data_IF_858930533537
#
_entry.id   IF_858930533537
#
_cell.length_a   1.000
_cell.length_b   1.000
_cell.length_c   1.000
_cell.angle_alpha   90.00
_cell.angle_beta   90.00
_cell.angle_gamma   90.00
#
_symmetry.space_group_name_H-M   'P 1'
#
loop_
_entity.id
_entity.type
_entity.pdbx_description
1 polymer ?
#
# COMPACT_ATOMS: atom_id res chain seq x y z
N UNK A 1 29.88 -29.32 7.29
CA UNK A 1 29.19 -28.58 8.27
C UNK A 1 28.45 -27.72 7.60
N UNK A 2 27.03 -27.81 7.96
CA UNK A 2 25.94 -26.86 7.27
C UNK A 2 25.55 -25.62 8.16
N UNK A 3 25.54 -25.07 7.59
CA UNK A 3 25.23 -23.07 8.51
C UNK A 3 23.87 -23.79 8.35
N UNK A 4 22.68 -23.87 9.45
CA UNK A 4 21.38 -23.26 9.36
C UNK A 4 21.47 -21.61 9.38
N UNK A 5 20.98 -21.24 8.16
CA UNK A 5 20.37 -19.64 8.67
C UNK A 5 18.96 -19.96 8.79
N UNK A 6 19.09 -19.92 10.32
CA UNK A 6 17.62 -19.46 10.69
C UNK A 6 16.89 -18.11 10.34
N UNK A 7 15.79 -18.82 9.24
CA UNK A 7 14.33 -17.88 8.75
C UNK A 7 13.86 -18.01 9.47
N UNK A 8 13.73 -16.63 10.60
CA UNK A 8 12.70 -16.08 11.67
C UNK A 8 11.64 -15.86 11.12
N UNK A 9 10.45 -16.61 10.49
CA UNK A 9 9.45 -16.42 10.07
C UNK A 9 8.70 -16.10 11.42
N UNK A 10 8.56 -15.02 11.67
CA UNK A 10 7.59 -14.76 12.84
C UNK A 10 6.51 -15.24 12.38
N UNK A 11 5.59 -15.51 13.03
CA UNK A 11 4.10 -16.19 12.57
C UNK A 11 3.49 -15.15 12.76
N UNK A 12 3.08 -13.64 12.39
CA UNK A 12 2.28 -12.62 12.23
C UNK A 12 0.77 -13.49 11.85
N UNK A 13 -0.07 -13.76 12.59
CA UNK A 13 -1.19 -14.07 12.53
C UNK A 13 -1.89 -12.68 12.01
N UNK A 14 -2.55 -12.80 10.67
CA UNK A 14 -2.59 -11.44 10.33
C UNK A 14 -4.59 -11.67 10.29
N UNK A 15 -5.31 -10.88 11.15
CA UNK A 15 -6.73 -11.15 11.27
C UNK A 15 -7.29 -10.99 10.39
N UNK A 16 -8.34 -11.16 10.23
CA UNK A 16 -9.53 -11.00 8.61
C UNK A 16 -10.36 -9.51 9.68
N UNK A 17 -10.60 -8.92 8.59
CA UNK A 17 -11.04 -7.54 8.74
C UNK A 17 -12.19 -7.87 9.42
N UNK A 18 -12.64 -7.41 10.45
CA UNK A 18 -13.91 -7.30 11.24
C UNK A 18 -14.52 -5.86 10.55
N UNK A 19 -15.48 -6.47 9.37
CA UNK A 19 -16.27 -5.34 8.38
C UNK A 19 -17.49 -5.72 9.23
N UNK A 20 -18.49 -5.16 10.12
CA UNK A 20 -19.73 -5.36 10.63
C UNK A 20 -19.90 -4.04 10.98
N UNK A 21 -21.10 -3.54 9.79
CA UNK A 21 -21.96 -2.04 10.98
C UNK A 21 -21.40 -0.93 9.35
N UNK A 22 -22.27 -0.68 8.72
CA UNK A 22 -23.81 -0.51 7.96
C UNK A 22 -23.90 0.66 6.69
N UNK A 23 -24.30 0.23 5.91
CA UNK A 23 -24.78 1.19 4.86
C UNK A 23 -25.71 2.60 5.25
N UNK A 24 -26.18 3.63 5.05
CA UNK A 24 -26.99 4.78 5.77
C UNK A 24 -25.84 5.51 6.58
N UNK A 25 -25.08 6.63 5.88
CA UNK A 25 -24.83 7.56 6.92
C UNK A 25 -24.73 8.74 6.04
N UNK A 26 -24.85 10.15 6.25
CA UNK A 26 -25.72 11.54 5.06
C UNK A 26 -24.40 12.16 5.33
N UNK A 27 -24.28 13.23 4.48
CA UNK A 27 -22.78 13.85 3.64
C UNK A 27 -21.69 14.47 4.61
N UNK A 28 -22.16 15.04 6.17
CA UNK A 28 -21.97 15.52 7.08
C UNK A 28 -20.81 14.17 8.17
N UNK A 29 -21.70 13.14 8.12
CA UNK A 29 -20.75 11.86 8.62
C UNK A 29 -19.54 11.18 7.77
N UNK A 30 -20.02 11.45 6.15
CA UNK A 30 -18.42 11.60 5.36
C UNK A 30 -17.19 12.04 5.82
N UNK A 31 -17.70 13.09 6.05
CA UNK A 31 -16.62 14.02 6.10
C UNK A 31 -15.52 13.64 7.52
N UNK A 32 -17.16 13.34 8.54
CA UNK A 32 -15.81 12.54 10.19
C UNK A 32 -15.80 11.29 9.93
N UNK A 33 -16.15 10.71 8.94
CA UNK A 33 -15.32 9.08 8.62
C UNK A 33 -14.39 9.34 8.19
N UNK A 34 -13.81 10.38 7.52
CA UNK A 34 -12.85 10.11 6.06
C UNK A 34 -11.75 10.76 7.33
N UNK A 35 -12.12 11.58 8.01
CA UNK A 35 -11.07 12.30 9.25
C UNK A 35 -10.52 10.84 9.91
N UNK A 36 -11.27 9.95 10.44
CA UNK A 36 -11.57 9.19 11.05
C UNK A 36 -10.36 8.14 10.63
N UNK A 37 -10.47 7.65 9.39
CA UNK A 37 -9.71 7.00 8.75
C UNK A 37 -8.48 7.60 8.24
N UNK A 38 -7.77 8.78 8.09
CA UNK A 38 -6.89 9.43 8.16
C UNK A 38 -6.44 9.07 9.61
N UNK A 39 -7.09 9.44 10.72
CA UNK A 39 -6.50 9.33 11.61
C UNK A 39 -5.95 8.13 11.78
N UNK A 40 -6.85 6.96 11.43
CA UNK A 40 -6.82 5.41 12.34
C UNK A 40 -5.38 5.23 10.99
N UNK A 41 -5.23 5.20 9.74
CA UNK A 41 -3.96 5.22 9.06
C UNK A 41 -3.02 5.89 9.17
N UNK A 42 -2.94 7.09 10.15
CA UNK A 42 -1.79 7.83 11.24
C UNK A 42 -1.07 7.25 12.25
N UNK A 43 -2.10 6.46 12.88
CA UNK A 43 -1.76 5.83 13.89
C UNK A 43 -1.27 4.18 13.86
N UNK A 44 -1.47 3.83 12.57
CA UNK A 44 -1.06 2.35 11.98
C UNK A 44 0.23 2.85 11.51
N UNK A 45 0.46 3.86 10.82
CA UNK A 45 1.90 4.12 10.52
C UNK A 45 2.73 4.25 11.62
N UNK A 46 2.38 5.16 13.09
CA UNK A 46 3.16 5.41 14.07
C UNK A 46 3.33 3.52 14.48
N UNK A 47 2.27 2.68 14.61
CA UNK A 47 2.52 1.43 15.06
C UNK A 47 3.68 0.50 13.98
N UNK A 48 3.52 0.44 13.09
CA UNK A 48 4.48 0.16 11.85
C UNK A 48 5.58 0.76 11.91
N UNK A 49 5.90 1.56 12.13
CA UNK A 49 7.41 1.83 13.12
C UNK A 49 7.67 1.74 14.33
N UNK A 50 7.09 1.52 15.22
CA UNK A 50 7.27 0.56 16.69
C UNK A 50 7.33 -0.81 16.66
N UNK A 51 7.31 -1.36 15.23
CA UNK A 51 7.02 -2.63 15.03
C UNK A 51 6.18 -3.79 15.23
N UNK A 52 5.22 -2.79 15.56
CA UNK A 52 3.68 -3.53 16.50
C UNK A 52 2.67 -3.79 15.01
N UNK A 53 3.56 -4.89 14.02
CA UNK A 53 3.05 -5.24 12.74
C UNK A 53 1.23 -5.04 12.74
N UNK A 54 0.89 -6.31 13.48
CA UNK A 54 -0.31 -6.67 14.06
C UNK A 54 -1.49 -5.37 14.38
N UNK A 55 -0.69 -4.47 15.56
CA UNK A 55 -2.17 -3.28 15.76
C UNK A 55 -1.75 -2.26 14.24
N UNK A 56 -0.86 -2.37 13.72
CA UNK A 56 -0.68 -1.54 12.42
C UNK A 56 -1.80 -1.97 11.35
N UNK A 57 -1.83 -3.41 10.78
CA UNK A 57 -2.78 -4.28 10.02
C UNK A 57 -4.30 -3.97 10.61
N UNK A 58 -4.65 -3.98 11.90
CA UNK A 58 -5.87 -3.86 12.15
C UNK A 58 -6.13 -2.90 11.97
N UNK A 59 -5.37 -1.48 12.41
CA UNK A 59 -5.90 -0.29 12.44
C UNK A 59 -6.28 0.46 10.79
N UNK A 60 -4.98 -0.49 9.85
CA UNK A 60 -5.44 0.00 8.43
C UNK A 60 -6.66 -0.54 7.64
N UNK A 61 -6.81 -2.21 8.11
CA UNK A 61 -8.28 -2.89 8.31
C UNK A 61 -9.78 -1.98 8.54
N UNK A 62 -9.52 -1.32 9.54
CA UNK A 62 -10.70 -0.22 10.32
C UNK A 62 -10.79 1.06 9.20
N UNK A 63 -9.24 1.54 9.15
CA UNK A 63 -9.33 3.24 8.10
C UNK A 63 -9.87 2.30 6.49
N UNK A 64 -9.64 1.17 5.85
CA UNK A 64 -10.32 0.34 4.64
C UNK A 64 -11.82 -0.10 5.14
N UNK A 65 -12.80 -0.25 6.18
CA UNK A 65 -13.85 -0.47 6.28
C UNK A 65 -14.84 1.07 6.66
N UNK A 66 -14.45 1.63 7.07
CA UNK A 66 -14.75 3.10 7.13
C UNK A 66 -14.90 4.19 5.90
N UNK A 67 -13.82 3.99 4.91
CA UNK A 67 -13.46 4.47 3.94
C UNK A 67 -14.26 3.90 3.09
N UNK A 68 -15.41 4.82 2.33
CA UNK A 68 -16.64 4.23 1.67
C UNK A 68 -15.60 4.24 0.04
N UNK A 69 -15.55 3.17 -0.84
CA UNK A 69 -14.66 2.46 -1.65
C UNK A 69 -14.69 3.50 -3.01
N UNK A 70 -15.37 4.36 -2.92
CA UNK A 70 -15.93 4.61 -3.83
C UNK A 70 -15.34 6.54 -4.72
N UNK A 71 -15.35 6.72 -3.15
CA UNK A 71 -15.01 9.12 -2.44
C UNK A 71 -13.30 9.22 -2.63
N UNK A 72 -12.55 7.83 -2.02
CA UNK A 72 -11.33 8.47 -1.85
C UNK A 72 -10.14 7.86 -2.33
N UNK A 73 -9.76 7.74 -3.71
CA UNK A 73 -8.62 6.53 -4.52
C UNK A 73 -8.03 6.72 -3.80
N UNK A 74 -7.01 7.88 -4.05
CA UNK A 74 -5.72 8.25 -3.07
C UNK A 74 -5.32 7.37 -1.48
N UNK A 75 -6.48 7.78 -0.92
CA UNK A 75 -6.20 7.53 0.20
C UNK A 75 -6.55 5.77 0.62
N UNK A 76 -7.48 5.11 -0.09
CA UNK A 76 -7.89 4.08 0.08
C UNK A 76 -6.80 3.33 -0.57
N UNK A 77 -5.23 3.43 -1.71
CA UNK A 77 -4.51 3.53 -2.32
C UNK A 77 -3.00 3.28 -0.98
N UNK A 78 -2.99 4.37 -0.63
CA UNK A 78 -2.30 4.39 0.45
C UNK A 78 -2.23 3.46 1.52
N UNK A 79 -3.62 3.33 1.80
CA UNK A 79 -3.74 2.27 2.70
C UNK A 79 -3.73 0.68 2.62
N UNK A 80 -4.08 0.52 1.32
CA UNK A 80 -3.71 -0.53 0.62
C UNK A 80 -2.45 -0.91 0.44
N UNK A 81 -1.58 0.62 -0.14
CA UNK A 81 0.09 0.05 -0.11
C UNK A 81 0.97 -0.43 1.58
N UNK A 82 -0.01 0.01 2.32
CA UNK A 82 0.76 0.47 3.49
C UNK A 82 0.00 -1.13 4.54
N UNK A 83 -1.06 -1.75 4.28
CA UNK A 83 -0.75 -3.02 4.66
C UNK A 83 -0.36 -4.23 4.00
N UNK A 84 0.10 -4.04 2.56
CA UNK A 84 0.77 -5.02 1.43
C UNK A 84 2.58 -4.51 1.92
N UNK A 85 2.63 -3.70 2.42
CA UNK A 85 4.18 -3.87 2.97
C UNK A 85 4.05 -4.76 4.55
N UNK A 86 3.15 -4.60 5.18
CA UNK A 86 3.17 -5.53 6.31
C UNK A 86 2.66 -6.88 5.99
N UNK A 87 1.80 -7.09 4.79
CA UNK A 87 1.86 -8.73 3.99
C UNK A 87 3.28 -9.07 3.88
N UNK A 88 4.06 -8.26 2.96
CA UNK A 88 5.27 -8.76 2.53
C UNK A 88 5.92 -8.75 3.53
N UNK A 89 6.45 -8.15 4.93
CA UNK A 89 7.15 -8.41 5.53
C UNK A 89 6.68 -9.54 6.72
N UNK A 90 5.18 -9.98 6.90
CA UNK A 90 4.76 -11.04 7.43
C UNK A 90 5.43 -12.44 6.14
N UNK A 91 5.76 -12.49 5.06
CA UNK A 91 6.07 -13.32 4.00
C UNK A 91 4.71 -13.35 3.19
N UNK A 92 3.59 -13.29 3.65
CA UNK A 92 2.38 -13.58 2.79
C UNK A 92 2.29 -12.66 1.69
N UNK A 93 2.87 -13.20 0.75
CA UNK A 93 3.38 -13.00 -1.06
C UNK A 93 2.03 -12.74 -1.85
N UNK A 94 0.94 -13.70 -1.21
CA UNK A 94 0.26 -13.75 -2.24
C UNK A 94 -1.13 -12.83 -1.98
N UNK A 95 -1.34 -12.51 -0.45
CA UNK A 95 -1.87 -11.43 0.12
C UNK A 95 -1.67 -10.08 -0.50
N UNK A 96 -0.51 -9.87 -0.11
CA UNK A 96 0.78 -8.42 -0.38
C UNK A 96 0.00 -8.14 -1.78
N UNK A 97 0.55 -9.21 -3.21
CA UNK A 97 -0.06 -8.53 -4.36
C UNK A 97 -1.16 -8.72 -4.52
N UNK A 98 -2.06 -8.98 -4.30
CA UNK A 98 -3.80 -8.80 -3.90
C UNK A 98 -3.85 -7.47 -3.53
N UNK A 99 -3.49 -6.91 -2.42
CA UNK A 99 -3.22 -5.42 -2.22
C UNK A 99 -3.02 -4.58 -2.81
N UNK A 100 -1.80 -4.96 -3.41
CA UNK A 100 -0.83 -3.85 -4.36
C UNK A 100 -1.54 -3.83 -5.55
N UNK A 101 -2.17 -5.02 -6.41
CA UNK A 101 -2.97 -4.75 -7.41
C UNK A 101 -4.29 -3.62 -7.51
N UNK A 102 -4.89 -3.79 -6.01
CA UNK A 102 -6.01 -3.27 -5.89
C UNK A 102 -5.48 -1.39 -5.41
N UNK A 103 -4.79 -1.62 -4.95
CA UNK A 103 -3.66 -0.04 -4.66
C UNK A 103 -3.16 0.29 -6.15
N UNK A 104 -2.94 -0.20 -7.03
CA UNK A 104 -2.31 0.47 -8.73
C UNK A 104 -3.30 0.73 -8.98
N UNK A 105 -4.78 -0.11 -8.84
CA UNK A 105 -5.73 0.15 -9.35
C UNK A 105 -6.49 1.48 -8.75
N UNK A 106 -6.36 1.86 -7.89
CA UNK A 106 -7.23 3.17 -6.94
C UNK A 106 -6.32 4.17 -7.53
N UNK A 107 -4.82 4.05 -7.30
CA UNK A 107 -4.02 5.33 -7.92
C UNK A 107 -4.39 5.39 -9.44
N UNK A 108 -4.87 4.28 -10.17
CA UNK A 108 -4.90 4.80 -11.60
C UNK A 108 -6.44 5.30 -11.61
N UNK A 109 -7.29 5.37 -10.66
CA UNK A 109 -8.73 6.33 -10.86
C UNK A 109 -8.29 7.46 -10.16
N UNK A 110 -7.22 7.42 -8.86
CA UNK A 110 -6.78 8.78 -8.69
C UNK A 110 -6.18 9.77 -9.43
N UNK A 111 -5.28 9.12 -10.30
CA UNK A 111 -4.80 9.74 -11.39
C UNK A 111 -6.01 10.55 -12.03
N UNK A 112 -6.65 9.58 -13.25
CA UNK A 112 -7.75 9.93 -14.09
C UNK A 112 -9.17 11.46 -13.20
N UNK A 113 -8.93 11.45 -12.50
CA UNK A 113 -9.49 12.59 -11.29
C UNK A 113 -8.61 13.74 -11.11
N UNK A 114 -7.58 13.85 -10.97
CA UNK A 114 -6.52 14.44 -10.41
C UNK A 114 -6.02 15.94 -11.24
N UNK A 115 -6.40 17.06 -10.91
CA UNK A 115 -5.96 17.97 -11.86
C UNK A 115 -4.36 18.35 -11.83
N UNK A 116 -3.74 18.61 -12.75
CA UNK A 116 -2.23 18.58 -13.01
C UNK A 116 -1.14 18.71 -11.91
N UNK A 117 -1.45 19.38 -10.64
CA UNK A 117 -0.43 18.97 -9.60
C UNK A 117 -0.94 17.82 -8.52
N UNK A 118 -1.56 17.70 -8.33
CA UNK A 118 -1.93 16.14 -7.53
C UNK A 118 -1.65 15.23 -8.23
N UNK A 119 -1.48 14.83 -9.66
CA UNK A 119 -0.60 13.85 -10.50
C UNK A 119 1.12 13.33 -9.78
N UNK A 120 1.88 14.68 -9.75
CA UNK A 120 3.05 14.02 -9.17
C UNK A 120 3.04 13.04 -8.42
N UNK A 121 2.05 13.45 -6.93
CA UNK A 121 2.45 12.35 -6.22
C UNK A 121 1.37 11.55 -6.21
N UNK A 122 0.77 10.98 -6.71
CA UNK A 122 -0.15 10.03 -7.37
C UNK A 122 0.86 9.09 -8.02
N UNK A 123 1.36 9.67 -8.76
CA UNK A 123 2.51 8.85 -9.89
C UNK A 123 3.88 8.29 -9.09
N UNK A 124 4.37 9.46 -8.41
CA UNK A 124 5.26 8.93 -6.94
C UNK A 124 4.70 7.38 -6.34
N UNK A 125 3.74 7.75 -5.68
CA UNK A 125 2.92 6.66 -4.69
C UNK A 125 2.81 5.21 -5.46
N UNK A 126 2.46 5.20 -6.83
CA UNK A 126 2.42 4.22 -7.78
C UNK A 126 3.45 3.64 -8.05
N UNK A 127 4.32 4.61 -8.39
CA UNK A 127 6.00 3.92 -8.74
C UNK A 127 6.29 3.41 -7.32
N UNK A 128 6.34 3.71 -5.70
CA UNK A 128 6.65 2.85 -4.97
C UNK A 128 5.61 1.76 -4.79
N UNK A 129 4.56 1.85 -4.99
CA UNK A 129 3.76 0.94 -5.34
C UNK A 129 3.98 -1.04 -6.43
N UNK A 130 4.40 -0.02 -7.28
CA UNK A 130 5.12 -1.23 -8.60
C UNK A 130 6.22 -1.66 -8.19
N UNK A 131 7.10 -0.49 -7.13
CA UNK A 131 8.09 -1.57 -6.95
C UNK A 131 8.24 -2.33 -5.79
N UNK A 132 7.04 -2.32 -4.92
CA UNK A 132 6.96 -3.22 -3.73
C UNK A 132 6.68 -4.81 -4.64
N UNK A 133 6.10 -4.48 -5.58
CA UNK A 133 5.07 -5.61 -6.41
C UNK A 133 6.60 -6.30 -7.17
N UNK A 134 7.60 -5.47 -7.54
CA UNK A 134 8.94 -6.02 -8.20
C UNK A 134 9.92 -6.52 -7.39
N UNK A 135 9.75 -6.34 -5.73
CA UNK A 135 10.33 -7.32 -4.73
C UNK A 135 9.71 -8.39 -4.61
N UNK A 136 8.54 -8.25 -4.57
CA UNK A 136 7.51 -9.90 -4.09
C UNK A 136 8.05 -10.26 -5.77
N UNK A 137 7.98 -10.56 -6.87
CA UNK A 137 8.69 -11.23 -7.72
C UNK A 137 9.79 -11.30 -8.07
N UNK A 138 10.47 -10.45 -7.27
CA UNK A 138 12.51 -10.67 -6.75
C UNK A 138 12.41 -12.06 -5.68
N UNK A 139 11.87 -12.19 -4.70
CA UNK A 139 11.26 -13.06 -3.54
C UNK A 139 10.80 -14.42 -4.49
N UNK A 140 9.98 -14.28 -5.29
CA UNK A 140 9.86 -15.27 -6.19
C UNK A 140 10.56 -15.58 -7.22
N UNK A 141 11.54 -15.48 -7.22
CA UNK A 141 12.48 -15.34 -8.11
C UNK A 141 12.27 -15.32 -9.59
N UNK A 142 11.15 -14.58 -9.92
CA UNK A 142 10.45 -13.95 -11.11
C UNK A 142 11.39 -12.93 -11.51
N UNK A 143 12.83 -12.94 -11.76
CA UNK A 143 13.78 -11.98 -11.98
C UNK A 143 13.41 -11.29 -13.13
N UNK A 144 12.68 -11.65 -14.50
CA UNK A 144 12.57 -10.87 -15.90
C UNK A 144 11.07 -10.06 -15.35
N UNK A 145 10.61 -10.05 -14.44
CA UNK A 145 9.09 -9.24 -14.14
C UNK A 145 10.02 -8.55 -13.20
N UNK A 146 10.70 -8.74 -12.64
CA UNK A 146 10.93 -7.43 -11.44
C UNK A 146 12.26 -6.83 -12.32
N UNK A 147 12.61 -6.86 -13.28
CA UNK A 147 13.20 -6.22 -14.01
C UNK A 147 12.28 -4.91 -14.93
N UNK A 148 11.85 -5.81 -15.57
CA UNK A 148 10.18 -5.33 -16.03
C UNK A 148 10.03 -3.56 -14.99
N UNK A 149 9.17 -4.38 -14.20
CA UNK A 149 8.36 -3.44 -12.86
C UNK A 149 9.82 -2.72 -12.78
N UNK A 150 11.11 -2.81 -12.33
CA UNK A 150 12.15 -1.69 -11.94
C UNK A 150 11.97 -0.77 -13.47
N UNK A 151 12.44 -1.08 -14.18
CA UNK A 151 12.03 -0.13 -15.26
C UNK A 151 11.18 1.01 -15.63
N UNK A 152 9.64 0.39 -15.51
CA UNK A 152 8.60 0.96 -15.21
C UNK A 152 9.03 2.01 -14.29
N UNK A 153 9.13 1.48 -12.63
CA UNK A 153 9.40 2.56 -11.73
C UNK A 153 10.05 3.69 -12.14
N UNK A 154 11.39 3.16 -12.84
CA UNK A 154 12.43 4.63 -13.26
C UNK A 154 11.53 5.42 -14.17
N UNK A 155 11.40 4.92 -15.47
CA UNK A 155 10.34 5.57 -16.02
C UNK A 155 9.45 7.11 -15.29
N UNK A 156 8.50 6.68 -14.27
CA UNK A 156 7.92 7.08 -13.42
C UNK A 156 8.21 8.56 -12.58
N UNK A 157 9.53 8.09 -12.23
CA UNK A 157 10.20 8.92 -11.16
C UNK A 157 10.86 9.87 -12.26
N UNK A 158 11.70 9.15 -13.27
CA UNK A 158 12.32 10.03 -14.31
C UNK A 158 11.11 10.90 -14.84
N UNK A 159 10.11 10.79 -15.28
CA UNK A 159 9.33 11.71 -15.64
C UNK A 159 8.40 12.78 -14.51
N UNK A 160 8.60 12.42 -13.61
CA UNK A 160 7.74 13.56 -12.52
C UNK A 160 9.43 13.94 -11.56
N UNK A 161 10.12 13.61 -11.67
CA UNK A 161 11.25 14.47 -10.99
C UNK A 161 12.42 15.20 -12.05
N UNK A 162 12.75 14.53 -13.29
CA UNK A 162 13.60 15.03 -14.28
C UNK A 162 15.19 13.82 -13.78
N UNK A 163 15.88 13.88 -14.72
CA UNK A 163 16.69 13.38 -15.16
C UNK A 163 17.65 13.39 -13.62
N UNK A 164 17.67 14.26 -12.89
CA UNK A 164 18.72 14.48 -11.76
C UNK A 164 18.78 13.54 -10.73
N UNK A 165 17.71 12.87 -10.26
CA UNK A 165 17.32 11.78 -9.41
C UNK A 165 18.03 10.62 -9.36
N UNK A 166 18.90 10.49 -10.36
CA UNK A 166 18.95 9.26 -10.87
C UNK A 166 20.84 9.13 -10.65
N UNK A 167 21.09 9.04 -9.44
CA UNK A 167 22.56 8.88 -8.80
C UNK A 167 22.80 7.76 -8.28
N UNK A 168 23.74 6.85 -8.63
CA UNK A 168 23.71 5.74 -8.01
C UNK A 168 24.43 5.48 -6.78
#
# INVERSE_FOLDING_TARGET
RGSRTTCFRRNIVIVKPICSATQIIEEENKSKSVNSAVTLYNIGLIHQEGNNLIRASQLFSMALCILPQVSYPSLTALILYSSAQILYQAGDFKRATHDICKSIQEYSRAAMSSTSHLGDSVELNLASTIALLGRIHFEEKNCHRAVELCQEVLRIRCSVLGDHHIHP
#
